data_IF_158887672363
#
_entry.id   IF_158887672363
#
_cell.length_a   1.000
_cell.length_b   1.000
_cell.length_c   1.000
_cell.angle_alpha   90.00
_cell.angle_beta   90.00
_cell.angle_gamma   90.00
#
_symmetry.space_group_name_H-M   'P 1'
#
loop_
_entity.id
_entity.type
_entity.pdbx_description
1 polymer ?
#
# COMPACT_ATOMS: atom_id res chain seq x y z
N UNK A 1 40.47 20.95 15.19
CA UNK A 1 40.32 20.67 14.12
C UNK A 1 39.58 19.41 14.11
N UNK A 2 38.03 19.72 14.17
CA UNK A 2 36.97 18.56 13.62
C UNK A 2 36.66 18.10 12.72
N UNK A 3 37.43 16.39 12.61
CA UNK A 3 37.52 15.60 12.31
C UNK A 3 36.02 15.26 11.07
N UNK A 4 35.87 15.90 10.11
CA UNK A 4 34.50 15.96 9.80
C UNK A 4 34.55 14.55 9.16
N UNK A 5 34.34 13.02 10.07
CA UNK A 5 33.80 11.90 9.68
C UNK A 5 32.54 12.12 8.93
N UNK A 6 32.62 12.21 7.38
CA UNK A 6 31.42 11.51 6.78
C UNK A 6 30.37 10.81 7.07
N UNK A 7 29.95 10.85 7.95
CA UNK A 7 29.36 9.29 8.34
C UNK A 7 28.35 8.91 7.09
N UNK A 8 28.75 8.00 6.50
CA UNK A 8 27.94 7.23 4.76
C UNK A 8 26.46 7.09 5.83
N UNK A 9 25.81 7.45 5.22
CA UNK A 9 24.12 7.21 5.47
C UNK A 9 23.71 5.69 5.28
N UNK A 10 24.14 5.37 4.65
CA UNK A 10 23.84 3.67 4.10
C UNK A 10 24.93 2.48 4.11
N UNK A 11 25.93 2.80 5.17
CA UNK A 11 26.96 1.93 5.72
C UNK A 11 27.29 1.53 7.08
N UNK A 12 27.03 0.74 7.64
CA UNK A 12 27.53 0.62 9.19
C UNK A 12 28.40 -0.95 8.68
N UNK A 13 29.81 -1.08 9.45
CA UNK A 13 30.32 -1.63 10.01
C UNK A 13 30.94 -2.18 7.94
N UNK A 14 31.10 -1.88 7.34
CA UNK A 14 31.83 -3.01 6.35
C UNK A 14 31.13 -3.28 5.55
N UNK A 15 29.49 -3.08 5.71
CA UNK A 15 27.99 -3.17 4.95
C UNK A 15 27.32 -2.04 4.44
N UNK A 16 26.72 -2.32 2.96
CA UNK A 16 26.84 -1.45 2.55
C UNK A 16 24.85 -1.36 2.19
N UNK A 17 24.43 -0.87 2.74
CA UNK A 17 22.89 -0.80 2.79
C UNK A 17 21.89 -0.32 1.55
N UNK A 18 22.49 0.26 0.82
CA UNK A 18 22.18 0.93 -0.37
C UNK A 18 20.92 0.54 -0.87
N UNK A 19 21.23 -0.91 -1.49
CA UNK A 19 20.25 -1.98 -2.25
C UNK A 19 18.78 -1.96 -1.50
N UNK A 20 19.43 -2.47 -0.53
CA UNK A 20 18.11 -2.83 0.76
C UNK A 20 17.19 -1.41 0.86
N UNK A 21 18.05 -0.30 1.00
CA UNK A 21 17.69 0.67 0.96
C UNK A 21 16.59 1.32 -0.02
N UNK A 22 17.32 1.06 -1.32
CA UNK A 22 16.69 1.35 -2.57
C UNK A 22 15.17 1.05 -3.11
N UNK A 23 15.22 -0.43 -2.63
CA UNK A 23 14.13 -1.63 -3.08
C UNK A 23 12.81 -1.16 -1.33
N UNK A 24 12.99 -1.08 -0.21
CA UNK A 24 12.19 -0.46 0.82
C UNK A 24 11.33 1.03 0.60
N UNK A 25 12.44 2.04 -0.15
CA UNK A 25 12.27 2.70 -0.17
C UNK A 25 11.26 2.90 -1.18
N UNK A 26 11.28 2.19 -2.09
CA UNK A 26 10.07 2.05 -3.43
C UNK A 26 8.75 1.87 -3.18
N UNK A 27 8.78 0.97 -1.60
CA UNK A 27 7.51 0.66 -1.04
C UNK A 27 6.77 1.50 -0.45
N UNK A 28 7.49 2.76 -0.12
CA UNK A 28 6.92 3.96 -0.07
C UNK A 28 6.28 4.83 -0.98
N UNK A 29 6.63 4.83 -2.03
CA UNK A 29 6.20 4.91 -3.19
C UNK A 29 4.77 4.44 -4.04
N UNK A 30 5.20 2.96 -3.78
CA UNK A 30 3.62 2.71 -3.86
C UNK A 30 2.62 2.57 -3.32
N UNK A 31 3.12 2.92 -1.32
CA UNK A 31 2.36 2.82 -0.76
C UNK A 31 1.24 3.93 -0.67
N UNK A 32 1.90 5.36 -0.88
CA UNK A 32 1.50 7.21 -1.50
C UNK A 32 0.58 6.64 -2.67
N UNK A 33 0.90 6.19 -3.85
CA UNK A 33 0.44 5.34 -4.88
C UNK A 33 -1.11 4.85 -4.48
N UNK A 34 -1.23 3.70 -4.08
CA UNK A 34 -2.55 3.19 -4.01
C UNK A 34 -3.48 4.06 -2.75
N UNK A 35 -2.63 4.87 -1.90
CA UNK A 35 -3.65 5.58 -1.19
C UNK A 35 -4.50 6.97 -2.29
N UNK A 36 -3.69 7.26 -3.07
CA UNK A 36 -4.20 8.20 -3.54
C UNK A 36 -4.74 8.26 -4.84
N UNK A 37 -4.63 7.18 -5.57
CA UNK A 37 -5.20 6.47 -6.81
C UNK A 37 -6.70 5.86 -5.97
N UNK A 38 -7.16 6.10 -4.44
CA UNK A 38 -8.30 5.52 -4.04
C UNK A 38 -9.38 6.34 -3.96
N UNK A 39 -9.00 7.86 -3.76
CA UNK A 39 -10.06 8.70 -3.48
C UNK A 39 -10.64 9.20 -4.41
N UNK A 40 -9.98 9.27 -5.51
CA UNK A 40 -11.11 9.44 -6.53
C UNK A 40 -12.18 8.39 -7.13
N UNK A 41 -11.82 7.34 -6.44
CA UNK A 41 -12.89 5.68 -7.04
C UNK A 41 -14.07 5.67 -6.26
N UNK A 42 -14.20 6.55 -5.28
CA UNK A 42 -16.08 7.16 -4.37
C UNK A 42 -16.42 7.32 -5.61
N UNK A 43 -16.39 8.53 -6.31
CA UNK A 43 -17.24 8.90 -7.35
C UNK A 43 -16.91 8.11 -8.37
N UNK A 44 -16.44 7.39 -9.12
CA UNK A 44 -16.20 5.78 -10.16
C UNK A 44 -16.76 5.58 -9.95
N UNK A 45 -16.81 4.78 -8.43
CA UNK A 45 -17.79 3.81 -8.67
C UNK A 45 -19.26 3.74 -8.27
N UNK A 46 -19.40 5.33 -7.93
CA UNK A 46 -20.94 5.44 -7.68
C UNK A 46 -21.74 6.20 -8.88
N UNK A 47 -21.18 5.89 -9.90
CA UNK A 47 -21.55 6.49 -11.43
C UNK A 47 -21.13 5.29 -12.19
N UNK A 48 -20.26 4.10 -11.97
CA UNK A 48 -20.32 2.93 -12.06
C UNK A 48 -21.34 2.22 -11.78
N UNK A 49 -21.46 2.24 -10.70
CA UNK A 49 -23.09 0.98 -9.70
C UNK A 49 -24.18 1.74 -10.09
N UNK A 50 -24.07 3.45 -10.51
CA UNK A 50 -25.67 4.38 -10.19
C UNK A 50 -25.82 4.44 -8.54
N UNK A 51 -24.97 4.45 -7.71
CA UNK A 51 -25.51 4.97 -6.17
C UNK A 51 -25.27 5.86 -5.68
N UNK A 52 -25.15 5.81 -4.58
CA UNK A 52 -25.01 7.27 -4.00
C UNK A 52 -23.54 7.48 -3.67
N UNK A 53 -23.20 8.93 -3.52
CA UNK A 53 -21.99 9.45 -3.15
C UNK A 53 -21.57 8.41 -1.75
N UNK A 54 -22.43 8.49 -1.16
CA UNK A 54 -22.33 7.54 0.25
C UNK A 54 -22.02 6.25 0.25
N UNK A 55 -22.96 5.29 -0.63
CA UNK A 55 -22.95 4.01 -0.63
C UNK A 55 -21.27 3.61 -1.37
N UNK A 56 -20.66 4.74 -2.32
CA UNK A 56 -19.41 4.79 -3.06
C UNK A 56 -18.01 5.00 -1.97
N UNK A 57 -18.54 5.67 -1.08
CA UNK A 57 -17.94 5.69 0.11
C UNK A 57 -17.45 5.15 0.90
N UNK A 58 -18.29 3.49 0.92
CA UNK A 58 -17.73 2.03 1.52
C UNK A 58 -16.33 1.62 0.78
N UNK A 59 -16.23 2.27 -0.37
CA UNK A 59 -14.63 1.92 -0.94
C UNK A 59 -13.48 2.36 0.11
N UNK A 60 -13.93 3.45 0.92
CA UNK A 60 -12.88 4.41 1.78
C UNK A 60 -12.98 2.92 3.29
N UNK A 61 -14.10 3.04 3.74
CA UNK A 61 -14.26 2.03 4.77
C UNK A 61 -13.84 0.78 4.32
N UNK A 62 -13.64 0.35 3.13
CA UNK A 62 -12.88 -1.37 3.51
C UNK A 62 -11.02 -0.83 3.40
N UNK A 63 -11.08 0.30 2.31
CA UNK A 63 -9.50 0.70 2.65
C UNK A 63 -8.82 1.19 3.92
N UNK A 64 -9.44 1.64 4.32
CA UNK A 64 -9.10 2.14 5.76
C UNK A 64 -9.14 0.82 7.09
N UNK A 65 -10.20 0.24 7.21
CA UNK A 65 -10.67 -1.04 7.50
C UNK A 65 -9.55 -2.06 7.76
N UNK A 66 -8.92 -2.06 6.14
CA UNK A 66 -8.12 -3.04 6.48
C UNK A 66 -7.01 -2.70 7.20
N UNK A 67 -6.40 -1.02 7.30
CA UNK A 67 -5.42 -0.86 7.67
C UNK A 67 -5.71 -0.98 9.22
N UNK A 68 -6.59 -0.87 9.99
CA UNK A 68 -7.29 -1.02 11.09
C UNK A 68 -7.33 -2.38 11.67
N UNK A 69 -7.81 -3.54 11.02
CA UNK A 69 -7.52 -4.74 11.28
C UNK A 69 -6.26 -5.27 11.18
N UNK A 70 -5.09 -5.09 10.04
CA UNK A 70 -4.22 -5.79 10.21
C UNK A 70 -2.78 -4.97 11.47
N UNK A 71 -2.99 -3.71 11.62
CA UNK A 71 -1.94 -2.58 12.60
C UNK A 71 -1.49 -3.74 13.67
N UNK A 72 -2.19 -4.20 14.47
CA UNK A 72 -1.69 -4.95 15.79
C UNK A 72 -1.63 -6.42 15.03
N UNK A 73 -1.92 -6.72 14.61
CA UNK A 73 -1.44 -8.37 13.60
C UNK A 73 0.01 -8.22 12.97
N UNK A 74 -0.45 -7.04 12.40
CA UNK A 74 1.71 -7.11 11.50
C UNK A 74 2.54 -6.64 12.27
N UNK A 75 2.32 -6.02 13.62
CA UNK A 75 3.21 -5.62 14.75
C UNK A 75 3.60 -6.79 15.47
N UNK A 76 3.16 -7.76 15.67
CA UNK A 76 3.03 -9.31 16.06
C UNK A 76 3.88 -10.05 15.14
N UNK A 77 3.11 -10.04 14.02
CA UNK A 77 4.37 -10.58 13.19
C UNK A 77 5.36 -10.42 12.77
N UNK A 78 5.74 -9.05 12.86
CA UNK A 78 7.22 -8.60 12.53
C UNK A 78 7.91 -9.12 14.03
N UNK A 79 7.16 -8.55 15.02
CA UNK A 79 8.27 -9.22 16.33
C UNK A 79 8.73 -10.55 16.03
N UNK A 80 7.21 -11.84 15.81
CA UNK A 80 7.70 -13.12 15.51
C UNK A 80 8.61 -13.57 14.16
N UNK A 81 8.65 -13.02 13.42
CA UNK A 81 9.34 -13.30 12.27
C UNK A 81 10.48 -12.50 12.29
N UNK A 82 10.39 -11.62 11.32
CA UNK A 82 11.25 -10.52 10.75
C UNK A 82 10.70 -9.22 10.03
N UNK A 83 11.53 -8.11 9.63
CA UNK A 83 11.02 -7.12 9.14
C UNK A 83 10.81 -7.41 7.54
N UNK A 84 11.95 -8.11 6.85
CA UNK A 84 11.78 -9.20 5.68
C UNK A 84 10.69 -9.13 5.20
N UNK A 85 10.39 -10.68 6.45
CA UNK A 85 8.96 -11.12 6.15
C UNK A 85 7.76 -10.10 6.74
N UNK A 86 7.61 -9.25 6.93
CA UNK A 86 6.53 -8.45 7.00
C UNK A 86 6.38 -7.95 5.85
N UNK A 87 7.78 -7.52 4.94
CA UNK A 87 7.35 -6.64 3.61
C UNK A 87 7.26 -7.55 2.78
N UNK A 88 7.27 -9.05 2.86
CA UNK A 88 7.45 -9.71 1.62
C UNK A 88 5.82 -10.20 2.06
N UNK A 89 4.87 -10.41 3.31
CA UNK A 89 3.58 -10.52 3.25
C UNK A 89 2.84 -9.16 3.16
N UNK A 90 3.47 -8.08 3.10
CA UNK A 90 2.47 -7.29 2.60
C UNK A 90 2.74 -7.44 1.37
N UNK A 91 3.49 -7.11 0.68
CA UNK A 91 3.73 -6.97 -0.90
C UNK A 91 2.85 -8.58 -1.43
N UNK A 92 2.82 -9.22 -0.79
CA UNK A 92 2.40 -10.71 -1.09
C UNK A 92 0.47 -10.29 -1.42
N UNK A 93 0.38 -9.65 -0.14
CA UNK A 93 -1.21 -9.27 0.13
C UNK A 93 -1.67 -7.77 -0.32
N UNK A 94 -0.64 -6.82 -0.81
CA UNK A 94 -0.96 -5.71 -1.79
C UNK A 94 -1.48 -6.11 -3.36
N UNK A 95 -0.14 -7.48 -3.97
CA UNK A 95 -0.81 -8.05 -5.32
C UNK A 95 -1.80 -8.93 -5.49
N UNK A 96 -1.97 -9.10 -3.93
CA UNK A 96 -3.35 -10.39 -4.61
C UNK A 96 -4.48 -9.36 -4.29
N UNK A 97 -4.10 -8.12 -3.44
CA UNK A 97 -5.53 -7.66 -3.45
C UNK A 97 -5.56 -6.66 -4.77
N UNK A 98 -4.60 -6.07 -5.07
CA UNK A 98 -4.58 -5.47 -6.93
C UNK A 98 -5.12 -6.55 -7.95
N UNK A 99 -4.82 -7.41 -8.28
CA UNK A 99 -5.30 -8.90 -8.79
C UNK A 99 -6.34 -8.98 -8.77
N UNK A 100 -7.01 -9.44 -7.66
CA UNK A 100 -8.73 -9.49 -7.31
C UNK A 100 -9.59 -8.44 -8.17
N UNK A 101 -9.35 -7.02 -8.38
CA UNK A 101 -9.85 -6.18 -9.03
C UNK A 101 -10.27 -7.24 -10.48
N UNK A 102 -9.44 -7.67 -11.17
CA UNK A 102 -9.92 -8.59 -12.43
C UNK A 102 -11.02 -9.80 -11.84
N UNK A 103 -11.46 -10.54 -11.13
CA UNK A 103 -12.42 -11.56 -11.10
C UNK A 103 -13.82 -10.67 -10.39
N UNK A 104 -12.86 -9.57 -9.81
CA UNK A 104 -14.15 -8.42 -9.07
C UNK A 104 -15.21 -7.72 -10.46
N UNK A 105 -14.15 -7.22 -11.07
CA UNK A 105 -14.95 -7.23 -12.78
C UNK A 105 -16.43 -8.51 -13.31
N UNK A 106 -16.01 -9.26 -13.42
CA UNK A 106 -16.89 -10.52 -13.91
C UNK A 106 -18.08 -10.35 -13.45
N UNK A 107 -18.13 -10.33 -11.75
CA UNK A 107 -19.49 -10.35 -11.17
C UNK A 107 -20.45 -9.32 -11.57
N UNK A 108 -19.87 -7.94 -12.24
CA UNK A 108 -20.50 -6.89 -12.67
C UNK A 108 -21.09 -6.39 -11.17
N UNK A 109 -20.90 -6.64 -10.10
CA UNK A 109 -20.92 -5.94 -8.45
C UNK A 109 -19.88 -5.37 -7.98
N UNK A 110 -20.77 -4.60 -7.10
CA UNK A 110 -19.53 -3.59 -6.60
C UNK A 110 -18.76 -4.38 -5.26
N UNK A 111 -19.41 -5.32 -4.25
CA UNK A 111 -18.83 -6.03 -3.03
C UNK A 111 -17.31 -6.50 -3.02
N UNK A 112 -17.63 -7.08 -4.42
CA UNK A 112 -15.93 -7.78 -4.57
C UNK A 112 -14.72 -7.00 -4.96
N UNK A 113 -14.98 -5.77 -4.94
CA UNK A 113 -14.13 -4.21 -5.04
C UNK A 113 -13.90 -4.02 -3.82
N UNK A 114 -14.47 -4.18 -2.60
CA UNK A 114 -14.40 -3.71 -1.41
C UNK A 114 -13.40 -4.82 -0.63
N UNK A 115 -13.78 -6.30 -1.13
CA UNK A 115 -12.85 -7.19 -0.66
C UNK A 115 -11.93 -6.84 -1.30
N UNK A 116 -11.30 -7.05 -1.92
CA UNK A 116 -9.24 -6.57 -2.95
C UNK A 116 -9.55 -5.29 -2.38
N UNK A 117 -10.35 -3.74 -2.21
CA UNK A 117 -9.37 -3.12 -1.62
C UNK A 117 -8.81 -3.33 0.00
N UNK A 118 -10.13 -4.07 0.81
CA UNK A 118 -9.18 -4.53 2.50
C UNK A 118 -8.39 -5.52 1.97
N UNK A 119 -7.91 -6.52 1.18
CA UNK A 119 -6.94 -7.15 0.99
C UNK A 119 -5.39 -6.59 1.19
N UNK A 120 -6.15 -5.46 -0.64
CA UNK A 120 -4.86 -4.62 -0.65
C UNK A 120 -4.15 -3.68 0.48
N UNK A 121 -5.15 -3.00 1.58
CA UNK A 121 -4.62 -2.31 2.35
C UNK A 121 -4.48 -3.32 3.68
N UNK A 122 -4.97 -4.37 3.73
CA UNK A 122 -3.83 -5.43 5.09
C UNK A 122 -2.38 -5.33 4.80
N UNK A 123 -1.81 -5.58 3.10
CA UNK A 123 -1.22 -5.38 2.71
C UNK A 123 -0.32 -4.12 2.68
N UNK A 124 -0.74 -3.22 2.72
CA UNK A 124 -0.17 -1.92 2.82
C UNK A 124 -0.04 -1.92 5.04
N UNK A 125 -1.10 -2.12 5.22
CA UNK A 125 -0.88 -1.85 6.78
C UNK A 125 0.57 -2.73 6.96
N UNK A 126 1.27 -4.18 6.84
CA UNK A 126 1.63 -4.76 7.01
C UNK A 126 3.88 -4.33 6.31
N UNK A 127 3.18 -3.53 4.84
CA UNK A 127 4.41 -2.91 4.32
C UNK A 127 5.03 -1.62 5.62
N UNK A 128 3.84 -0.45 5.88
CA UNK A 128 4.12 0.54 6.74
C UNK A 128 4.91 -0.02 8.34
N UNK A 129 4.18 -0.80 8.62
CA UNK A 129 4.72 -1.31 10.07
C UNK A 129 6.11 -2.11 10.08
N UNK A 130 6.63 -2.54 8.89
CA UNK A 130 7.61 -3.22 8.59
C UNK A 130 9.05 -2.52 8.05
N UNK A 131 8.43 -1.32 7.14
CA UNK A 131 9.52 -0.28 6.19
C UNK A 131 9.92 0.29 7.16
N UNK A 132 9.36 1.33 8.08
CA UNK A 132 9.73 2.37 8.89
C UNK A 132 10.71 2.17 9.98
N UNK A 133 10.78 0.81 11.15
CA UNK A 133 11.87 0.08 11.95
C UNK A 133 13.08 -0.13 10.66
N UNK A 134 13.00 -0.78 9.83
CA UNK A 134 13.46 -1.41 9.19
C UNK A 134 14.33 -0.15 8.13
N UNK A 135 13.94 0.66 7.81
CA UNK A 135 14.93 1.98 7.46
C UNK A 135 15.59 2.50 8.70
N UNK A 136 14.91 2.68 9.47
CA UNK A 136 16.00 3.38 11.05
C UNK A 136 17.12 2.13 11.04
N UNK A 137 16.82 1.11 11.50
CA UNK A 137 17.82 -0.31 11.47
C UNK A 137 18.99 0.05 10.18
N UNK A 138 18.72 0.51 9.22
CA UNK A 138 20.00 0.11 8.11
C UNK A 138 20.90 1.79 8.14
N UNK A 139 21.79 1.18 9.21
CA UNK A 139 23.26 2.25 9.47
C UNK A 139 23.40 3.04 10.74
N UNK A 140 23.83 3.62 10.76
CA UNK A 140 24.20 4.54 12.25
C UNK A 140 22.94 5.10 13.06
N UNK A 141 23.19 5.01 14.17
CA UNK A 141 21.97 5.84 14.65
C UNK A 141 21.59 7.15 14.64
N UNK A 142 22.92 8.16 14.50
CA UNK A 142 22.49 9.42 14.13
C UNK A 142 22.10 9.77 12.95
N UNK A 143 22.30 9.09 11.91
CA UNK A 143 22.07 9.28 10.78
C UNK A 143 20.59 9.05 10.69
N UNK A 144 19.44 7.71 11.37
CA UNK A 144 18.26 7.34 10.96
C UNK A 144 17.47 7.50 11.01
N UNK A 145 17.17 8.57 11.01
CA UNK A 145 15.84 10.14 11.23
C UNK A 145 16.33 10.60 9.75
N UNK A 146 17.35 10.93 9.48
CA UNK A 146 17.82 11.12 8.13
C UNK A 146 17.20 10.37 6.95
N UNK A 147 17.86 9.23 7.07
CA UNK A 147 17.24 7.86 6.65
C UNK A 147 15.58 7.53 6.45
N UNK A 148 15.26 7.50 7.13
CA UNK A 148 13.66 7.47 7.29
C UNK A 148 13.22 8.54 6.16
N UNK A 149 13.01 10.13 6.93
CA UNK A 149 12.89 11.15 6.23
C UNK A 149 13.35 11.13 4.54
N UNK A 150 14.39 10.67 4.62
CA UNK A 150 14.46 10.65 3.00
C UNK A 150 13.42 9.54 2.16
N UNK A 151 13.74 8.22 2.72
CA UNK A 151 12.62 6.89 2.45
C UNK A 151 11.18 7.50 2.14
N UNK A 152 10.55 8.61 3.19
CA UNK A 152 9.00 8.80 3.55
C UNK A 152 8.71 9.71 2.08
N UNK A 153 10.18 10.70 2.03
CA UNK A 153 9.54 11.42 0.77
C UNK A 153 9.46 10.35 -0.33
N UNK A 154 9.05 9.76 -1.06
CA UNK A 154 8.78 8.90 -2.43
C UNK A 154 7.19 8.98 -2.09
N UNK A 155 7.16 8.89 -0.78
CA UNK A 155 5.33 8.71 -0.39
C UNK A 155 4.60 9.80 -1.49
N UNK A 156 4.83 11.18 -0.81
CA UNK A 156 4.15 12.24 -1.81
C UNK A 156 4.33 12.29 -3.60
N UNK A 157 5.69 11.38 -3.98
CA UNK A 157 5.82 11.42 -5.15
C UNK A 157 4.71 10.26 -5.81
N UNK A 158 4.89 8.94 -4.86
CA UNK A 158 4.02 8.06 -5.37
C UNK A 158 2.25 8.43 -5.31
N UNK A 159 1.90 9.41 -4.43
CA UNK A 159 0.55 9.86 -4.30
C UNK A 159 0.86 10.85 -5.33
N UNK A 160 1.26 11.52 -5.89
CA UNK A 160 1.29 12.21 -7.22
C UNK A 160 1.06 11.44 -8.12
N UNK A 161 2.24 10.38 -8.49
CA UNK A 161 1.57 9.34 -9.59
C UNK A 161 0.41 9.00 -9.53
N UNK A 162 -0.14 8.56 -8.30
CA UNK A 162 -1.31 7.86 -8.32
C UNK A 162 -2.73 8.64 -7.94
N UNK A 163 -2.59 10.25 -7.98
CA UNK A 163 -3.82 10.97 -8.42
C UNK A 163 -3.53 11.56 -10.06
N UNK A 164 -2.46 11.68 -10.71
CA UNK A 164 -2.58 11.53 -11.94
C UNK A 164 -3.71 10.19 -12.71
N UNK A 165 -2.71 9.19 -12.50
CA UNK A 165 -3.55 8.29 -13.17
C UNK A 165 -4.93 7.96 -12.96
N UNK A 166 -4.80 8.08 -11.41
CA UNK A 166 -6.38 8.11 -11.57
C UNK A 166 -7.58 9.29 -12.45
N UNK A 167 -6.83 10.52 -12.67
CA UNK A 167 -7.61 11.25 -13.32
C UNK A 167 -7.36 11.36 -14.63
N UNK A 168 -6.01 10.73 -15.47
CA UNK A 168 -5.92 10.90 -16.66
C UNK A 168 -6.22 9.47 -17.37
N UNK A 169 -6.21 8.13 -16.50
CA UNK A 169 -6.32 7.03 -16.90
C UNK A 169 -7.42 6.02 -16.72
N UNK A 170 -8.25 6.70 -15.85
CA UNK A 170 -9.44 6.45 -15.20
C UNK A 170 -10.39 7.25 -15.59
N UNK A 171 -10.49 8.62 -14.85
CA UNK A 171 -12.01 9.46 -14.65
C UNK A 171 -11.87 10.03 -16.55
N UNK A 172 -10.75 10.15 -16.66
CA UNK A 172 -10.95 10.62 -18.49
C UNK A 172 -10.99 9.49 -19.41
N UNK A 173 -10.74 8.78 -19.17
CA UNK A 173 -11.29 7.53 -19.92
C UNK A 173 -12.58 6.82 -19.60
N UNK A 174 -13.24 6.69 -18.67
CA UNK A 174 -14.64 6.51 -18.24
C UNK A 174 -15.23 7.02 -19.36
N UNK A 175 -16.61 6.38 -19.53
CA UNK A 175 -18.22 7.08 -20.68
C UNK A 175 -18.42 8.82 -19.67
N UNK A 176 -18.58 9.06 -20.61
CA UNK A 176 -19.10 10.53 -20.40
C UNK A 176 -20.31 10.59 -19.47
N UNK A 177 -21.14 9.95 -20.14
CA UNK A 177 -22.11 10.07 -19.43
C UNK A 177 -22.61 10.31 -18.02
N UNK A 178 -23.01 11.19 -17.30
CA UNK A 178 -23.13 11.43 -15.92
C UNK A 178 -24.61 10.33 -15.53
N UNK A 179 -24.68 10.24 -14.10
CA UNK A 179 -25.62 9.62 -13.30
C UNK A 179 -27.26 9.57 -13.68
N UNK A 180 -27.24 11.04 -13.88
CA UNK A 180 -28.32 11.01 -14.59
C UNK A 180 -29.13 10.45 -15.79
N UNK A 181 -28.33 10.95 -16.73
CA UNK A 181 -27.76 9.94 -17.95
C UNK A 181 -28.37 8.14 -17.99
N UNK A 182 -27.42 7.87 -16.75
CA UNK A 182 -27.34 6.46 -17.02
C UNK A 182 -28.42 5.96 -16.20
N UNK A 183 -29.58 6.58 -15.50
CA UNK A 183 -30.58 5.88 -15.09
C UNK A 183 -31.74 5.72 -16.16
N UNK A 184 -30.87 6.62 -16.95
CA UNK A 184 -32.32 6.23 -18.26
C UNK A 184 -32.02 5.32 -19.47
N UNK A 185 -30.87 4.75 -19.32
CA UNK A 185 -30.24 3.83 -20.12
C UNK A 185 -31.07 2.38 -19.74
N UNK A 186 -31.05 1.11 -21.05
CA UNK A 186 -32.05 0.06 -20.29
C UNK A 186 -30.84 -0.52 -20.08
N UNK A 187 -31.30 -1.58 -19.62
CA UNK A 187 -30.34 -2.80 -18.16
C UNK A 187 -29.32 -3.21 -19.28
N UNK A 188 -29.29 -3.52 -20.99
CA UNK A 188 -28.42 -3.82 -21.41
C UNK A 188 -27.36 -2.53 -21.84
N UNK A 189 -27.73 -1.92 -22.33
CA UNK A 189 -27.13 -0.44 -22.43
C UNK A 189 -26.00 -0.21 -21.48
N UNK A 190 -26.27 -0.02 -20.06
CA UNK A 190 -26.42 -0.25 -18.81
C UNK A 190 -25.17 -0.84 -18.43
N UNK A 191 -25.04 -2.18 -18.98
CA UNK A 191 -24.63 -3.04 -18.33
C UNK A 191 -23.22 -3.06 -19.17
N UNK A 192 -23.58 -2.41 -20.46
CA UNK A 192 -22.35 -2.31 -22.02
C UNK A 192 -21.42 -1.39 -21.14
N UNK A 193 -22.19 -0.27 -20.98
CA UNK A 193 -21.26 1.00 -20.20
C UNK A 193 -20.32 1.00 -18.85
N UNK A 194 -21.22 0.09 -18.22
CA UNK A 194 -20.83 -0.61 -16.85
C UNK A 194 -19.34 -1.58 -16.96
N UNK A 195 -19.17 -2.37 -18.04
CA UNK A 195 -17.91 -3.30 -18.42
C UNK A 195 -17.80 -2.33 -18.95
N UNK A 196 -17.27 -1.63 -20.00
CA UNK A 196 -16.33 -0.81 -20.38
C UNK A 196 -15.61 0.26 -19.37
N UNK A 197 -16.46 0.93 -18.37
CA UNK A 197 -15.85 1.74 -17.44
C UNK A 197 -14.84 1.02 -16.29
N UNK A 198 -15.57 -0.63 -16.03
CA UNK A 198 -14.72 -1.72 -14.95
C UNK A 198 -13.23 -1.60 -15.64
N UNK A 199 -13.33 -2.04 -17.37
CA UNK A 199 -12.58 -2.48 -17.87
C UNK A 199 -11.09 -1.25 -17.77
N UNK A 200 -11.74 -0.03 -17.68
CA UNK A 200 -11.15 1.06 -17.70
C UNK A 200 -10.14 1.25 -16.15
N UNK A 201 -11.22 1.42 -15.26
CA UNK A 201 -10.85 1.36 -13.79
C UNK A 201 -9.65 -0.21 -13.47
N UNK A 202 -9.92 -0.92 -14.06
CA UNK A 202 -9.01 -1.88 -13.34
C UNK A 202 -7.50 -2.32 -13.71
N UNK A 203 -7.88 -1.69 -15.20
CA UNK A 203 -6.12 -1.69 -15.53
C UNK A 203 -4.72 -0.47 -14.50
N UNK A 204 -5.16 -0.09 -14.37
CA UNK A 204 -3.76 0.62 -13.72
C UNK A 204 -3.60 -0.40 -12.07
N UNK A 205 -5.06 -1.36 -11.61
CA UNK A 205 -4.64 -1.97 -10.43
C UNK A 205 -3.94 -3.24 -10.80
N UNK A 206 -4.14 -3.68 -12.14
CA UNK A 206 -3.28 -4.97 -12.97
C UNK A 206 -2.09 -4.84 -12.86
N UNK A 207 -1.47 -3.33 -13.46
CA UNK A 207 -0.56 -2.84 -13.72
C UNK A 207 0.74 -3.15 -12.59
N UNK A 208 -0.12 -2.14 -11.26
CA UNK A 208 0.53 -2.35 -10.41
C UNK A 208 1.16 -3.65 -9.21
N UNK A 209 -0.06 -4.47 -9.30
CA UNK A 209 -0.16 -5.72 -8.86
C UNK A 209 0.80 -6.43 -9.36
N UNK A 210 1.41 -6.50 -11.24
CA UNK A 210 2.54 -6.92 -11.86
C UNK A 210 3.70 -6.83 -11.27
N UNK A 211 3.48 -5.06 -11.17
CA UNK A 211 4.77 -4.20 -10.31
C UNK A 211 5.75 -4.88 -8.92
N UNK A 212 4.43 -5.15 -7.92
CA UNK A 212 4.63 -5.54 -6.55
C UNK A 212 4.89 -7.08 -6.58
N UNK A 213 4.32 -7.62 -7.44
CA UNK A 213 5.13 -9.09 -7.51
C UNK A 213 6.24 -8.91 -8.15
N UNK A 214 6.91 -8.42 -8.97
CA UNK A 214 8.16 -8.01 -9.19
C UNK A 214 9.12 -7.69 -8.55
N UNK A 215 8.65 -6.89 -7.56
CA UNK A 215 9.19 -6.23 -6.34
C UNK A 215 9.49 -6.86 -5.02
N UNK A 216 8.17 -7.61 -5.07
CA UNK A 216 7.97 -8.71 -4.23
C UNK A 216 9.33 -10.12 -3.76
N UNK A 217 9.72 -10.56 -5.88
CA UNK A 217 10.54 -11.33 -5.88
C UNK A 217 11.99 -10.71 -5.97
N UNK A 218 12.19 -9.79 -6.10
CA UNK A 218 13.68 -8.61 -6.06
C UNK A 218 13.87 -8.46 -4.72
N UNK A 219 13.18 -8.18 -3.95
CA UNK A 219 13.37 -8.18 -2.20
C UNK A 219 13.46 -9.50 -1.86
N UNK A 220 13.11 -10.32 -2.07
CA UNK A 220 12.99 -12.05 -1.66
C UNK A 220 14.31 -12.68 -1.97
N UNK A 221 14.69 -12.41 -3.47
CA UNK A 221 16.09 -12.81 -3.69
C UNK A 221 17.19 -11.52 -3.07
N UNK A 222 17.10 -10.66 -2.49
CA UNK A 222 17.84 -9.52 -2.39
C UNK A 222 18.89 -10.09 -0.65
N UNK A 223 19.69 -10.12 -0.61
CA UNK A 223 20.73 -10.57 0.61
C UNK A 223 20.03 -9.34 1.76
N UNK A 224 19.24 -9.13 2.31
CA UNK A 224 18.87 -8.30 3.57
C UNK A 224 19.73 -8.42 4.44
N UNK A 225 20.40 -7.53 4.85
CA UNK A 225 20.96 -7.44 6.78
C UNK A 225 19.53 -8.00 7.56
N UNK A 226 20.19 -9.34 7.96
CA UNK A 226 19.21 -9.79 9.25
C UNK A 226 19.59 -8.63 10.49
N UNK A 227 18.52 -7.66 10.55
CA UNK A 227 18.87 -7.38 11.96
C UNK A 227 17.68 -8.13 13.13
N UNK A 228 19.21 -8.54 14.10
CA UNK A 228 18.83 -9.14 15.35
C UNK A 228 18.39 -8.69 16.40
N UNK A 229 18.66 -7.34 16.00
CA UNK A 229 18.25 -6.17 17.17
C UNK A 229 16.94 -5.74 17.94
N UNK A 230 16.33 -6.49 17.79
CA UNK A 230 15.17 -5.97 19.16
C UNK A 230 14.53 -7.13 19.80
N UNK A 231 14.89 -8.02 20.18
CA UNK A 231 14.42 -8.35 21.41
C UNK A 231 14.60 -7.89 22.54
N UNK A 232 13.83 -6.35 22.36
CA UNK A 232 13.04 -6.12 23.52
C UNK A 232 12.05 -6.54 24.42
N UNK A 233 11.94 -7.01 25.27
CA UNK A 233 10.83 -7.41 25.65
C UNK A 233 10.11 -6.46 26.34
N UNK A 234 9.49 -5.48 25.90
CA UNK A 234 8.67 -4.44 25.97
C UNK A 234 7.29 -5.69 26.68
N UNK A 235 7.47 -5.63 27.92
CA UNK A 235 6.55 -6.45 28.87
C UNK A 235 5.13 -5.23 28.48
N UNK A 236 4.24 -5.64 27.73
CA UNK A 236 3.12 -4.46 27.80
C UNK A 236 1.99 -4.88 28.22
N UNK A 237 2.69 -5.53 29.84
CA UNK A 237 1.85 -5.01 31.10
C UNK A 237 2.77 -4.73 32.08
N UNK A 238 3.13 -3.57 32.23
CA UNK A 238 4.03 -3.17 33.43
C UNK A 238 3.29 -4.50 34.80
N UNK A 239 3.77 -5.20 35.67
CA UNK A 239 3.14 -5.88 36.91
C UNK A 239 2.65 -4.88 37.56
N UNK A 240 1.13 -4.49 37.67
CA UNK A 240 0.46 -4.31 38.34
C UNK A 240 0.45 -4.26 40.17
N UNK A 241 1.70 -5.08 40.41
CA UNK A 241 2.08 -5.89 41.85
C UNK A 241 3.20 -5.40 42.00
N UNK A 242 3.58 -3.88 42.63
CA UNK A 242 4.23 -3.64 43.35
C UNK A 242 3.67 -2.61 44.37
N UNK A 243 2.72 -2.72 45.19
CA UNK A 243 2.81 -2.19 46.13
C UNK A 243 1.99 -2.74 47.24
N UNK A 244 2.93 -3.37 47.80
CA UNK A 244 2.92 -3.46 49.95
C UNK A 244 4.43 -2.70 50.50
#
# INVERSE_FOLDING_TARGET
MMKNNGQSLLHKDGISYVIPFILITSCFAFWGFANDITNPMVKAFSKIFRMSVTDGALVQVAFYGGYFAMAFPAAMFIRKYSYKAGILLGLALYAVGALLFFPAKMTGSYYPFLIAYFILTCGLSFLETSSNPYILSMGTEETATRRLNLAQSFNPMGSLIGMYVAMHFIQAKMNPLDTARRAELTDAEFAAVRDSDLSVLIQPYLIIGLVIIALFFLIKFTKMPANHDQTHDINFFPTLTARE
#
